data_IF_872266729118
#
_entry.id   IF_872266729118
#
_cell.length_a   1.000
_cell.length_b   1.000
_cell.length_c   1.000
_cell.angle_alpha   90.00
_cell.angle_beta   90.00
_cell.angle_gamma   90.00
#
_symmetry.space_group_name_H-M   'P 1'
#
loop_
_entity.id
_entity.type
_entity.pdbx_description
1 polymer ?
2 water ?
#
# COMPACT_ATOMS: atom_id res chain seq x y z
N UNK A 38 8.87 3.14 18.95
CA UNK A 38 8.16 4.08 18.08
C UNK A 38 7.44 3.36 16.95
N UNK A 39 6.30 3.90 16.54
CA UNK A 39 5.69 3.47 15.29
C UNK A 39 6.51 4.02 14.12
N UNK A 40 6.94 3.14 13.21
CA UNK A 40 7.70 3.59 12.04
C UNK A 40 6.92 4.60 11.21
N UNK A 41 7.65 5.53 10.60
CA UNK A 41 7.11 6.38 9.56
C UNK A 41 7.84 6.05 8.27
N UNK A 42 7.08 5.81 7.21
CA UNK A 42 7.64 5.52 5.90
C UNK A 42 7.06 6.49 4.88
N UNK A 43 7.70 6.60 3.72
CA UNK A 43 7.26 7.55 2.72
C UNK A 43 7.29 6.96 1.31
N UNK A 44 6.41 7.50 0.48
CA UNK A 44 6.46 7.33 -0.97
C UNK A 44 6.59 8.71 -1.61
N UNK A 45 7.57 8.87 -2.49
CA UNK A 45 7.61 10.01 -3.39
C UNK A 45 6.97 9.58 -4.70
N UNK A 46 5.85 10.21 -5.03
CA UNK A 46 5.00 9.76 -6.12
C UNK A 46 5.21 10.55 -7.39
N UNK A 47 5.07 9.88 -8.53
CA UNK A 47 4.93 10.59 -9.81
C UNK A 47 3.62 10.18 -10.45
N UNK A 48 3.05 11.10 -11.22
CA UNK A 48 1.87 10.83 -12.00
C UNK A 48 2.19 11.30 -13.41
N UNK A 49 2.12 10.39 -14.37
CA UNK A 49 2.55 10.70 -15.72
C UNK A 49 4.00 11.13 -15.79
N UNK A 50 4.82 10.65 -14.85
CA UNK A 50 6.24 10.97 -14.82
C UNK A 50 6.60 12.21 -14.04
N UNK A 51 5.60 13.04 -13.74
CA UNK A 51 5.83 14.29 -13.03
C UNK A 51 5.64 14.10 -11.52
N UNK A 52 6.55 14.67 -10.72
CA UNK A 52 6.36 14.59 -9.26
C UNK A 52 4.98 15.06 -8.80
N UNK A 53 4.37 14.28 -7.91
CA UNK A 53 3.04 14.55 -7.38
C UNK A 53 3.08 14.81 -5.88
N UNK A 54 4.26 14.69 -5.28
CA UNK A 54 4.42 14.90 -3.85
C UNK A 54 4.72 13.65 -3.05
N UNK A 55 4.89 13.85 -1.75
CA UNK A 55 5.24 12.79 -0.82
C UNK A 55 4.07 12.39 0.07
N UNK A 56 3.85 11.09 0.18
CA UNK A 56 2.92 10.52 1.14
C UNK A 56 3.73 9.97 2.31
N UNK A 57 3.41 10.40 3.53
CA UNK A 57 4.05 9.85 4.72
C UNK A 57 3.01 9.05 5.49
N UNK A 58 3.38 7.83 5.86
CA UNK A 58 2.50 6.90 6.56
C UNK A 58 3.09 6.53 7.90
N UNK A 59 2.25 6.57 8.94
CA UNK A 59 2.60 5.99 10.22
C UNK A 59 2.11 4.55 10.23
N UNK A 60 2.97 3.63 10.65
CA UNK A 60 2.64 2.21 10.68
C UNK A 60 2.42 1.76 12.12
N UNK A 61 1.32 1.03 12.35
CA UNK A 61 0.89 0.64 13.70
C UNK A 61 1.66 -0.58 14.21
N UNK A 62 2.97 -0.42 14.38
CA UNK A 62 3.83 -1.49 14.87
C UNK A 62 3.36 -2.01 16.22
N UNK A 63 2.84 -1.09 17.03
CA UNK A 63 2.28 -1.43 18.33
C UNK A 63 1.15 -2.46 18.27
N UNK A 64 0.28 -2.36 17.27
CA UNK A 64 -0.90 -3.22 17.19
C UNK A 64 -0.72 -4.44 16.30
N UNK A 65 -0.07 -4.25 15.15
CA UNK A 65 0.08 -5.32 14.15
C UNK A 65 1.53 -5.37 13.65
N UNK A 66 2.44 -5.77 14.54
CA UNK A 66 3.87 -5.72 14.21
C UNK A 66 4.28 -6.57 13.01
N UNK A 67 3.69 -7.74 12.81
CA UNK A 67 4.13 -8.57 11.69
C UNK A 67 3.77 -7.95 10.35
N UNK A 68 2.56 -7.40 10.27
CA UNK A 68 2.08 -6.76 9.05
C UNK A 68 2.87 -5.48 8.78
N UNK A 69 3.13 -4.74 9.84
CA UNK A 69 3.94 -3.53 9.74
C UNK A 69 5.37 -3.82 9.31
N UNK A 70 5.98 -4.87 9.86
CA UNK A 70 7.35 -5.17 9.52
C UNK A 70 7.50 -5.53 8.04
N UNK A 71 6.53 -6.26 7.50
CA UNK A 71 6.51 -6.53 6.07
C UNK A 71 6.50 -5.24 5.26
N UNK A 72 5.55 -4.35 5.55
CA UNK A 72 5.43 -3.11 4.79
C UNK A 72 6.68 -2.23 4.94
N UNK A 73 7.18 -2.11 6.16
CA UNK A 73 8.36 -1.30 6.43
C UNK A 73 9.55 -1.80 5.62
N UNK A 74 9.81 -3.10 5.68
CA UNK A 74 10.91 -3.69 4.94
C UNK A 74 10.74 -3.54 3.44
N UNK A 75 9.51 -3.60 2.95
CA UNK A 75 9.27 -3.40 1.52
C UNK A 75 9.49 -1.94 1.12
N UNK A 76 9.34 -1.01 2.05
CA UNK A 76 9.67 0.38 1.78
C UNK A 76 11.17 0.60 1.70
N UNK A 77 11.94 -0.06 2.55
CA UNK A 77 13.39 0.15 2.54
C UNK A 77 14.11 -0.71 1.51
N UNK A 78 13.51 -1.84 1.13
CA UNK A 78 14.16 -2.79 0.25
C UNK A 78 15.25 -3.63 0.90
N UNK A 79 15.37 -3.54 2.23
CA UNK A 79 16.52 -4.12 2.93
C UNK A 79 16.66 -5.65 2.84
N UNK A 80 15.59 -6.36 2.54
CA UNK A 80 15.69 -7.82 2.48
C UNK A 80 16.33 -8.33 1.19
N UNK A 81 16.51 -7.47 0.18
CA UNK A 81 17.11 -7.92 -1.06
C UNK A 81 16.09 -8.47 -2.04
N UNK A 82 16.39 -9.63 -2.62
CA UNK A 82 15.59 -10.20 -3.70
C UNK A 82 14.71 -11.32 -3.14
N UNK A 83 13.45 -11.34 -3.55
CA UNK A 83 12.54 -12.39 -3.12
C UNK A 83 12.70 -13.70 -3.89
N UNK A 84 11.96 -14.72 -3.45
CA UNK A 84 11.91 -16.01 -4.13
C UNK A 84 11.41 -15.81 -5.56
N UNK A 85 10.60 -14.78 -5.76
CA UNK A 85 10.09 -14.40 -7.08
C UNK A 85 11.13 -13.82 -8.04
N UNK A 86 12.32 -13.51 -7.53
CA UNK A 86 13.38 -12.97 -8.37
C UNK A 86 13.39 -11.46 -8.50
N UNK A 87 12.41 -10.80 -7.88
CA UNK A 87 12.31 -9.35 -7.90
C UNK A 87 12.78 -8.79 -6.56
N UNK A 88 13.34 -7.58 -6.55
CA UNK A 88 13.63 -6.94 -5.26
C UNK A 88 12.36 -6.83 -4.42
N UNK A 89 12.48 -7.15 -3.13
CA UNK A 89 11.41 -6.97 -2.17
C UNK A 89 11.36 -5.50 -1.81
N UNK A 90 10.78 -4.71 -2.70
CA UNK A 90 10.94 -3.27 -2.63
C UNK A 90 9.82 -2.61 -3.42
N UNK A 91 9.19 -1.60 -2.84
CA UNK A 91 8.12 -0.90 -3.54
C UNK A 91 8.64 0.09 -4.58
N UNK A 92 9.93 0.42 -4.52
CA UNK A 92 10.48 1.46 -5.39
C UNK A 92 10.32 1.08 -6.86
N UNK A 93 9.71 1.98 -7.62
CA UNK A 93 9.47 1.76 -9.04
C UNK A 93 8.16 1.07 -9.37
N UNK A 94 7.46 0.58 -8.36
CA UNK A 94 6.16 -0.06 -8.59
C UNK A 94 5.06 0.99 -8.74
N UNK A 95 3.92 0.56 -9.26
CA UNK A 95 2.83 1.48 -9.59
C UNK A 95 1.59 1.26 -8.75
N UNK A 96 0.72 2.26 -8.69
CA UNK A 96 -0.63 2.06 -8.17
C UNK A 96 -1.50 1.64 -9.34
N UNK A 97 -1.80 0.34 -9.44
CA UNK A 97 -2.43 -0.21 -10.64
C UNK A 97 -3.95 -0.17 -10.60
N UNK A 98 -4.53 0.09 -9.44
CA UNK A 98 -5.98 0.10 -9.31
C UNK A 98 -6.40 1.27 -8.44
N UNK A 99 -7.03 2.26 -9.06
CA UNK A 99 -7.43 3.46 -8.35
C UNK A 99 -8.88 3.75 -8.66
N UNK A 100 -9.71 3.78 -7.62
CA UNK A 100 -11.14 4.01 -7.78
C UNK A 100 -11.55 5.25 -7.00
N UNK A 101 -11.96 6.31 -7.70
CA UNK A 101 -12.35 7.55 -7.03
C UNK A 101 -13.48 7.33 -6.01
N UNK A 102 -13.40 8.05 -4.90
CA UNK A 102 -14.36 7.94 -3.81
C UNK A 102 -14.31 6.58 -3.12
N UNK A 103 -13.18 5.89 -3.25
CA UNK A 103 -13.01 4.58 -2.62
C UNK A 103 -11.58 4.39 -2.10
N UNK A 104 -10.65 4.06 -2.99
CA UNK A 104 -9.29 3.75 -2.55
C UNK A 104 -8.28 3.75 -3.69
N UNK A 105 -7.00 3.80 -3.33
CA UNK A 105 -5.90 3.67 -4.26
C UNK A 105 -5.11 2.43 -3.86
N UNK A 106 -4.90 1.52 -4.80
CA UNK A 106 -4.24 0.25 -4.52
C UNK A 106 -2.93 0.10 -5.29
N UNK A 107 -1.91 -0.37 -4.59
CA UNK A 107 -0.62 -0.62 -5.22
C UNK A 107 0.08 -1.80 -4.58
N UNK A 108 1.38 -1.90 -4.82
CA UNK A 108 2.21 -2.89 -4.16
C UNK A 108 2.54 -4.14 -4.94
N UNK A 109 2.04 -4.27 -6.16
CA UNK A 109 2.35 -5.46 -6.96
C UNK A 109 3.64 -5.24 -7.74
N UNK A 110 4.77 -5.53 -7.11
CA UNK A 110 6.06 -5.33 -7.74
C UNK A 110 6.57 -6.56 -8.50
N UNK A 111 5.77 -7.63 -8.57
CA UNK A 111 6.19 -8.78 -9.38
C UNK A 111 5.46 -8.87 -10.72
N UNK A 112 4.21 -8.42 -10.78
CA UNK A 112 3.42 -8.51 -12.00
C UNK A 112 2.82 -7.17 -12.43
N UNK A 113 2.67 -6.25 -11.47
CA UNK A 113 2.22 -4.91 -11.77
C UNK A 113 0.75 -4.78 -12.14
N UNK A 114 -0.04 -5.81 -11.90
CA UNK A 114 -1.44 -5.79 -12.34
C UNK A 114 -2.45 -6.29 -11.31
N UNK A 115 -1.97 -6.63 -10.12
CA UNK A 115 -2.84 -7.13 -9.07
C UNK A 115 -2.75 -8.63 -8.85
N UNK A 116 -2.06 -9.34 -9.73
CA UNK A 116 -1.94 -10.78 -9.59
C UNK A 116 -0.67 -11.20 -8.84
N UNK A 117 0.22 -10.25 -8.58
CA UNK A 117 1.51 -10.57 -8.01
C UNK A 117 1.77 -10.03 -6.62
N UNK A 118 3.06 -9.87 -6.31
CA UNK A 118 3.48 -9.44 -4.99
C UNK A 118 4.09 -10.58 -4.20
N UNK A 119 4.90 -10.24 -3.20
CA UNK A 119 5.56 -11.22 -2.34
C UNK A 119 5.78 -10.54 -0.99
N UNK A 120 5.61 -11.28 0.11
CA UNK A 120 5.91 -10.74 1.43
C UNK A 120 7.29 -11.16 1.89
N UNK A 121 7.77 -10.55 2.97
CA UNK A 121 9.05 -10.93 3.55
C UNK A 121 9.01 -12.31 4.21
N UNK A 122 7.81 -12.87 4.36
CA UNK A 122 7.62 -14.16 5.02
C UNK A 122 7.53 -15.33 4.04
N UNK A 123 7.39 -15.01 2.76
CA UNK A 123 6.97 -15.98 1.76
C UNK A 123 5.88 -15.39 0.87
N UNK A 124 5.25 -16.23 0.07
CA UNK A 124 4.27 -15.77 -0.90
C UNK A 124 3.14 -14.97 -0.25
N UNK A 125 2.56 -15.52 0.81
CA UNK A 125 1.46 -14.88 1.51
C UNK A 125 1.59 -15.07 3.02
N UNK A 126 0.88 -14.25 3.78
CA UNK A 126 0.85 -14.40 5.22
C UNK A 126 -0.53 -14.17 5.80
N UNK A 127 -0.72 -14.67 7.01
CA UNK A 127 -2.03 -14.72 7.63
C UNK A 127 -2.48 -13.35 8.11
N UNK A 128 -3.80 -13.19 8.23
CA UNK A 128 -4.36 -11.99 8.82
C UNK A 128 -4.00 -11.92 10.30
N UNK A 129 -3.24 -10.89 10.67
CA UNK A 129 -2.69 -10.78 12.02
C UNK A 129 -3.76 -10.46 13.07
N UNK A 130 -4.45 -9.34 12.87
CA UNK A 130 -5.51 -8.86 13.77
C UNK A 130 -6.40 -7.93 12.98
N UNK A 131 -7.65 -7.82 13.41
CA UNK A 131 -8.57 -6.85 12.84
C UNK A 131 -8.96 -5.76 13.83
N UNK A 132 -8.02 -5.42 14.71
CA UNK A 132 -8.31 -4.47 15.78
C UNK A 132 -8.57 -3.06 15.25
N UNK A 133 -7.90 -2.69 14.17
CA UNK A 133 -8.14 -1.39 13.56
C UNK A 133 -9.15 -1.49 12.44
N UNK A 134 -9.91 -0.41 12.24
CA UNK A 134 -10.98 -0.40 11.26
C UNK A 134 -10.76 0.70 10.22
N UNK A 135 -11.55 0.65 9.14
CA UNK A 135 -11.38 1.59 8.04
C UNK A 135 -12.21 2.85 8.31
N UNK A 136 -11.73 3.67 9.23
CA UNK A 136 -12.56 4.71 9.84
C UNK A 136 -12.50 6.09 9.18
N UNK A 137 -11.50 6.32 8.33
CA UNK A 137 -11.30 7.67 7.80
C UNK A 137 -10.42 7.67 6.55
N UNK A 138 -10.45 8.78 5.79
CA UNK A 138 -9.53 8.85 4.65
C UNK A 138 -8.09 8.73 5.12
N UNK A 139 -7.29 8.00 4.35
CA UNK A 139 -5.89 7.84 4.66
C UNK A 139 -5.56 6.54 5.37
N UNK A 140 -6.57 5.77 5.75
CA UNK A 140 -6.31 4.46 6.35
C UNK A 140 -5.55 3.57 5.36
N UNK A 141 -4.53 2.90 5.87
CA UNK A 141 -3.66 2.03 5.10
C UNK A 141 -3.95 0.59 5.50
N UNK A 142 -4.27 -0.24 4.52
CA UNK A 142 -4.80 -1.57 4.78
C UNK A 142 -4.29 -2.56 3.73
N UNK A 143 -4.28 -3.85 4.06
CA UNK A 143 -3.77 -4.86 3.14
C UNK A 143 -4.81 -5.32 2.15
N UNK A 144 -4.47 -5.25 0.86
CA UNK A 144 -5.28 -5.90 -0.15
C UNK A 144 -5.09 -7.41 -0.02
N UNK A 145 -6.05 -8.19 -0.49
CA UNK A 145 -5.92 -9.63 -0.42
C UNK A 145 -6.83 -10.32 -1.42
N UNK A 146 -6.74 -11.64 -1.47
CA UNK A 146 -7.60 -12.46 -2.32
C UNK A 146 -8.43 -13.38 -1.44
N UNK A 147 -8.89 -12.85 -0.31
CA UNK A 147 -9.61 -13.64 0.67
C UNK A 147 -8.83 -13.76 1.96
N UNK A 148 -9.38 -14.50 2.94
CA UNK A 148 -8.71 -14.63 4.23
C UNK A 148 -7.29 -15.20 4.12
N UNK A 149 -6.38 -14.61 4.88
CA UNK A 149 -5.02 -15.11 5.04
C UNK A 149 -4.22 -15.19 3.74
N UNK A 150 -4.35 -14.15 2.91
CA UNK A 150 -3.63 -14.10 1.65
C UNK A 150 -2.91 -12.76 1.45
N UNK A 151 -2.44 -12.16 2.54
CA UNK A 151 -1.66 -10.94 2.46
C UNK A 151 -0.34 -11.17 1.77
N UNK A 152 0.07 -10.26 0.89
CA UNK A 152 1.36 -10.37 0.23
C UNK A 152 2.10 -9.06 0.37
N UNK A 153 2.13 -8.29 -0.71
CA UNK A 153 2.71 -6.96 -0.67
C UNK A 153 1.71 -5.88 -1.09
N UNK A 154 0.56 -6.27 -1.63
CA UNK A 154 -0.40 -5.27 -2.10
C UNK A 154 -1.15 -4.61 -0.95
N UNK A 155 -1.37 -3.31 -1.08
CA UNK A 155 -1.99 -2.51 -0.04
C UNK A 155 -2.93 -1.53 -0.69
N UNK A 156 -3.75 -0.88 0.11
CA UNK A 156 -4.54 0.22 -0.39
C UNK A 156 -4.65 1.32 0.64
N UNK A 157 -4.85 2.53 0.13
CA UNK A 157 -5.11 3.69 0.96
C UNK A 157 -6.55 4.12 0.71
N UNK A 158 -7.36 4.12 1.76
CA UNK A 158 -8.75 4.56 1.64
C UNK A 158 -8.83 6.06 1.42
N UNK A 159 -9.79 6.48 0.60
CA UNK A 159 -10.03 7.91 0.44
C UNK A 159 -11.32 8.32 1.13
N UNK A 160 -12.06 7.31 1.60
CA UNK A 160 -13.29 7.51 2.36
C UNK A 160 -13.32 6.46 3.48
N UNK A 161 -14.18 6.66 4.50
CA UNK A 161 -14.35 5.55 5.44
C UNK A 161 -14.96 4.35 4.72
N UNK A 162 -14.46 3.15 4.99
CA UNK A 162 -14.88 1.94 4.28
C UNK A 162 -15.26 0.84 5.26
N UNK A 163 -16.34 1.06 6.00
CA UNK A 163 -16.72 0.14 7.07
C UNK A 163 -17.07 -1.27 6.58
N UNK A 164 -17.47 -1.38 5.32
CA UNK A 164 -17.76 -2.68 4.73
C UNK A 164 -16.51 -3.55 4.57
N UNK A 165 -15.33 -2.93 4.68
CA UNK A 165 -14.08 -3.68 4.61
C UNK A 165 -13.60 -4.17 5.98
N UNK A 166 -14.22 -3.69 7.05
CA UNK A 166 -13.81 -4.09 8.39
C UNK A 166 -13.93 -5.60 8.57
N UNK A 167 -12.90 -6.20 9.17
CA UNK A 167 -12.87 -7.63 9.38
C UNK A 167 -12.45 -8.43 8.15
N UNK A 168 -12.27 -7.75 7.02
CA UNK A 168 -11.89 -8.42 5.77
C UNK A 168 -10.48 -8.07 5.32
N UNK A 169 -9.99 -6.92 5.78
CA UNK A 169 -8.66 -6.44 5.43
C UNK A 169 -7.98 -5.95 6.69
N UNK A 170 -6.71 -6.29 6.84
CA UNK A 170 -5.96 -5.90 8.02
C UNK A 170 -5.44 -4.47 7.86
N UNK A 171 -5.96 -3.58 8.69
CA UNK A 171 -5.53 -2.19 8.75
C UNK A 171 -4.25 -2.10 9.56
N UNK A 172 -3.24 -1.43 9.02
CA UNK A 172 -1.94 -1.42 9.69
C UNK A 172 -1.25 -0.06 9.74
N UNK A 173 -1.93 0.99 9.29
CA UNK A 173 -1.35 2.31 9.40
C UNK A 173 -2.27 3.38 8.85
N UNK A 174 -1.73 4.59 8.71
CA UNK A 174 -2.50 5.70 8.18
C UNK A 174 -1.57 6.73 7.55
N UNK A 175 -2.08 7.40 6.53
CA UNK A 175 -1.40 8.55 5.96
C UNK A 175 -1.44 9.70 6.96
N UNK A 176 -0.26 10.20 7.32
CA UNK A 176 -0.15 11.34 8.23
C UNK A 176 0.24 12.64 7.53
N UNK A 177 0.83 12.54 6.34
CA UNK A 177 1.13 13.73 5.53
C UNK A 177 0.85 13.38 4.08
N UNK A 178 0.34 14.35 3.32
CA UNK A 178 0.21 14.17 1.89
C UNK A 178 -1.09 13.60 1.38
N UNK A 179 -2.20 13.87 2.06
CA UNK A 179 -3.50 13.45 1.53
C UNK A 179 -3.82 14.15 0.22
N UNK A 180 -3.24 15.33 -0.01
CA UNK A 180 -3.38 15.98 -1.30
C UNK A 180 -2.77 15.13 -2.41
N UNK A 181 -1.68 14.45 -2.10
CA UNK A 181 -1.02 13.58 -3.06
C UNK A 181 -1.93 12.40 -3.37
N UNK A 182 -2.55 11.84 -2.34
CA UNK A 182 -3.51 10.76 -2.52
C UNK A 182 -4.67 11.22 -3.39
N UNK A 183 -5.16 12.44 -3.15
CA UNK A 183 -6.26 12.96 -3.97
C UNK A 183 -5.81 13.19 -5.41
N UNK A 184 -4.55 13.59 -5.59
CA UNK A 184 -3.92 13.72 -6.91
C UNK A 184 -3.99 12.41 -7.68
N UNK A 185 -3.74 11.32 -6.98
CA UNK A 185 -3.72 9.99 -7.56
C UNK A 185 -5.14 9.53 -7.86
N UNK A 186 -6.04 9.80 -6.93
CA UNK A 186 -7.44 9.44 -7.06
C UNK A 186 -8.04 9.98 -8.36
N UNK A 187 -7.60 11.17 -8.76
CA UNK A 187 -8.20 11.84 -9.91
C UNK A 187 -7.82 11.23 -11.27
N UNK A 188 -6.80 10.37 -11.30
CA UNK A 188 -6.50 9.64 -12.54
C UNK A 188 -7.07 8.23 -12.51
N UNK A 189 -7.85 7.91 -11.48
CA UNK A 189 -8.53 6.63 -11.42
C UNK A 189 -9.83 6.63 -12.20
N UNK A 190 -10.60 5.55 -12.07
CA UNK A 190 -11.88 5.41 -12.75
C UNK A 190 -12.72 4.39 -11.99
N UNK A 191 -13.99 4.26 -12.36
CA UNK A 191 -14.87 3.31 -11.68
C UNK A 191 -14.37 1.86 -11.76
N UNK A 192 -13.68 1.53 -12.85
CA UNK A 192 -13.16 0.18 -13.05
C UNK A 192 -11.81 -0.01 -12.36
N UNK A 193 -11.20 1.09 -11.95
CA UNK A 193 -9.90 1.03 -11.30
C UNK A 193 -8.75 1.34 -12.23
N UNK A 194 -9.01 1.32 -13.54
CA UNK A 194 -7.96 1.58 -14.52
C UNK A 194 -7.51 3.04 -14.45
N UNK A 195 -6.19 3.25 -14.43
CA UNK A 195 -5.64 4.60 -14.37
C UNK A 195 -5.44 5.22 -15.74
N UNK A 196 -5.66 6.53 -15.83
CA UNK A 196 -5.50 7.24 -17.09
C UNK A 196 -4.09 7.80 -17.27
N UNK A 197 -3.31 7.81 -16.18
CA UNK A 197 -1.89 8.14 -16.22
C UNK A 197 -1.18 7.16 -15.29
N UNK A 198 0.09 6.88 -15.53
CA UNK A 198 0.82 5.95 -14.68
C UNK A 198 1.20 6.61 -13.35
N UNK A 199 0.89 5.92 -12.26
CA UNK A 199 1.14 6.41 -10.91
C UNK A 199 2.24 5.55 -10.31
N UNK A 200 3.40 6.14 -10.05
CA UNK A 200 4.59 5.39 -9.70
C UNK A 200 5.16 5.84 -8.36
N UNK A 201 5.55 4.86 -7.54
CA UNK A 201 6.34 5.11 -6.34
C UNK A 201 7.78 5.32 -6.80
N UNK A 202 8.13 6.56 -7.12
CA UNK A 202 9.44 6.85 -7.69
C UNK A 202 10.56 6.66 -6.68
N UNK A 203 10.28 6.96 -5.41
CA UNK A 203 11.21 6.65 -4.33
C UNK A 203 10.39 6.30 -3.10
N UNK A 204 11.01 5.60 -2.17
CA UNK A 204 10.34 5.26 -0.92
C UNK A 204 11.40 4.93 0.11
N UNK A 205 10.98 4.82 1.36
CA UNK A 205 11.93 4.50 2.41
C UNK A 205 11.33 4.72 3.77
N UNK A 206 12.19 4.64 4.78
CA UNK A 206 11.78 4.86 6.16
C UNK A 206 12.42 6.13 6.69
N UNK A 207 11.64 6.93 7.40
CA UNK A 207 12.12 8.16 8.01
C UNK A 207 12.78 7.89 9.35
#
# INVERSE_FOLDING_TARGET
MGSSHHHHHHSSGLVPRGSHMASMTGGQQMGRGSEFMANPRVFFDMTVGGAPAGRIVMELYKDAVPRTVENFRALCTGEKGVGKSGKPLHYKGSAFHRVIPDFMCQGGDFTRGNGTGGESIYGEKFADEKFVHKHTKPGILSMANAGPNTNGSQFFICTVPCNWLDGKHVVFGEVVEGMDVVKNIEKVGSRSGTCSKQVVIADCGQL
#
